data_IF_236897574825
#
_entry.id   IF_236897574825
#
_cell.length_a   1.000
_cell.length_b   1.000
_cell.length_c   1.000
_cell.angle_alpha   90.00
_cell.angle_beta   90.00
_cell.angle_gamma   90.00
#
_symmetry.space_group_name_H-M   'P 1'
#
loop_
_entity.id
_entity.type
_entity.pdbx_description
1 polymer ?
#
# COMPACT_ATOMS: atom_id res chain seq x y z
N UNK A 1 -6.50 -31.62 -14.17
CA UNK A 1 -7.52 -31.47 -13.11
C UNK A 1 -8.03 -29.83 -13.24
N UNK A 2 -9.48 -29.62 -13.82
CA UNK A 2 -9.83 -28.72 -14.07
C UNK A 2 -10.44 -28.04 -12.54
N UNK A 3 -10.35 -26.75 -12.70
CA UNK A 3 -10.93 -25.85 -11.04
C UNK A 3 -12.18 -25.95 -10.92
N UNK A 4 -12.91 -26.56 -9.94
CA UNK A 4 -14.50 -26.28 -9.72
C UNK A 4 -14.96 -24.58 -9.95
N UNK A 5 -16.26 -24.87 -9.89
CA UNK A 5 -16.92 -23.29 -9.57
C UNK A 5 -16.93 -22.86 -8.50
N UNK A 6 -16.85 -23.89 -7.20
CA UNK A 6 -16.47 -23.40 -5.91
C UNK A 6 -14.74 -22.58 -5.88
N UNK A 7 -13.91 -23.24 -6.23
CA UNK A 7 -12.55 -23.09 -6.35
C UNK A 7 -11.89 -21.39 -7.05
N UNK A 8 -12.58 -21.49 -8.10
CA UNK A 8 -12.81 -20.08 -8.81
C UNK A 8 -13.45 -18.81 -7.80
N UNK A 9 -14.69 -19.13 -7.65
CA UNK A 9 -15.10 -18.04 -6.78
C UNK A 9 -14.32 -17.71 -5.07
N UNK A 10 -13.51 -18.71 -4.91
CA UNK A 10 -12.88 -18.36 -3.53
C UNK A 10 -11.99 -17.91 -3.91
N UNK A 11 -10.79 -17.69 -5.37
CA UNK A 11 -9.84 -17.16 -5.61
C UNK A 11 -9.91 -15.63 -5.77
N UNK A 12 -11.16 -15.48 -6.51
CA UNK A 12 -11.25 -14.33 -6.97
C UNK A 12 -12.21 -12.83 -6.13
N UNK A 13 -12.16 -13.89 -4.66
CA UNK A 13 -12.83 -12.89 -3.89
C UNK A 13 -11.95 -12.75 -2.40
N UNK A 14 -10.66 -13.68 -2.92
CA UNK A 14 -9.73 -13.54 -1.58
C UNK A 14 -8.73 -12.08 -2.55
N UNK A 15 -8.51 -12.45 -4.07
CA UNK A 15 -8.19 -11.57 -4.79
C UNK A 15 -8.83 -10.13 -4.68
N UNK A 16 -9.93 -9.65 -4.80
CA UNK A 16 -10.64 -8.61 -4.27
C UNK A 16 -10.52 -8.06 -3.28
N UNK A 17 -10.79 -8.91 -2.08
CA UNK A 17 -10.48 -8.32 -0.70
C UNK A 17 -9.44 -7.57 -0.30
N UNK A 18 -7.78 -7.91 -0.97
CA UNK A 18 -6.64 -7.94 -0.89
C UNK A 18 -6.48 -6.41 -1.84
N UNK A 19 -6.90 -6.59 -3.06
CA UNK A 19 -7.02 -5.40 -3.82
C UNK A 19 -7.49 -4.00 -2.98
N UNK A 20 -8.97 -4.04 -2.52
CA UNK A 20 -9.88 -3.09 -2.04
C UNK A 20 -8.93 -3.06 -0.76
N UNK A 21 -8.21 -3.54 0.14
CA UNK A 21 -7.29 -2.85 1.29
C UNK A 21 -6.11 -2.43 0.99
N UNK A 22 -5.42 -3.01 -0.13
CA UNK A 22 -4.10 -2.54 -0.87
C UNK A 22 -4.34 -1.20 -1.35
N UNK A 23 -5.57 -0.80 -1.99
CA UNK A 23 -6.10 0.19 -2.22
C UNK A 23 -7.18 1.55 -1.47
N UNK A 24 -7.79 0.77 -0.08
CA UNK A 24 -7.62 1.82 0.66
C UNK A 24 -6.40 1.98 1.31
N UNK A 25 -5.22 1.83 1.61
CA UNK A 25 -4.16 1.49 2.44
C UNK A 25 -2.99 2.52 1.35
N UNK A 26 -3.52 2.98 0.45
CA UNK A 26 -2.74 3.83 -0.87
C UNK A 26 -3.10 4.85 -0.53
N UNK A 27 -4.95 4.83 -0.34
CA UNK A 27 -5.47 6.50 -0.35
C UNK A 27 -4.92 6.86 0.60
N UNK A 28 -5.08 6.10 2.23
CA UNK A 28 -4.75 6.59 3.12
C UNK A 28 -3.20 7.39 3.60
N UNK A 29 -2.15 6.47 2.76
CA UNK A 29 -0.95 7.13 2.93
C UNK A 29 -0.80 8.03 2.17
N UNK A 30 -1.06 8.24 0.70
CA UNK A 30 -1.30 9.52 -0.13
C UNK A 30 -1.88 10.42 -0.02
N UNK A 31 -3.15 10.59 1.02
CA UNK A 31 -3.40 11.90 1.82
C UNK A 31 -2.69 12.01 2.89
N UNK A 32 -1.94 11.27 3.73
CA UNK A 32 -1.38 11.62 4.81
C UNK A 32 -0.07 11.98 4.44
N UNK A 33 0.54 11.92 3.32
CA UNK A 33 1.79 12.66 2.74
C UNK A 33 1.53 13.86 2.16
N UNK A 34 0.38 13.89 1.08
CA UNK A 34 -0.09 14.96 0.74
C UNK A 34 -1.07 16.28 1.19
N UNK A 35 -1.93 15.67 2.56
CA UNK A 35 -2.20 16.49 3.38
C UNK A 35 -4.03 16.80 2.39
N UNK A 36 -3.99 15.87 1.54
CA UNK A 36 -5.02 16.39 0.17
C UNK A 36 -5.90 15.31 0.85
N UNK A 37 -7.68 15.62 0.50
CA UNK A 37 -8.26 14.58 1.11
C UNK A 37 -8.69 13.47 0.26
N UNK A 38 -9.01 12.26 0.82
CA UNK A 38 -9.31 10.44 0.00
C UNK A 38 -9.63 11.07 -1.26
N UNK A 39 -10.70 11.76 -1.65
CA UNK A 39 -10.73 11.69 -3.01
C UNK A 39 -10.02 12.33 -4.21
N UNK A 40 -9.34 13.17 -3.46
CA UNK A 40 -8.18 13.80 -4.25
C UNK A 40 -6.80 12.80 -4.42
N UNK A 41 -6.21 12.24 -3.54
CA UNK A 41 -5.52 10.81 -3.50
C UNK A 41 -5.82 9.93 -4.24
N UNK A 42 -6.92 8.96 -4.40
CA UNK A 42 -7.75 8.56 -4.98
C UNK A 42 -7.52 8.96 -6.57
N UNK A 43 -7.48 9.55 -6.73
CA UNK A 43 -7.40 10.62 -8.61
C UNK A 43 -6.17 10.25 -8.73
N UNK A 44 -4.77 10.45 -7.94
CA UNK A 44 -3.66 10.42 -7.81
C UNK A 44 -3.10 9.26 -8.41
N UNK A 45 -4.17 8.14 -7.43
CA UNK A 45 -3.56 6.37 -7.21
C UNK A 45 -4.12 6.12 -8.86
N UNK A 46 -5.15 6.59 -9.04
CA UNK A 46 -5.88 6.04 -10.01
C UNK A 46 -5.08 6.10 -11.51
N UNK A 47 -4.57 7.38 -11.77
CA UNK A 47 -3.86 7.67 -12.58
C UNK A 47 -2.64 6.97 -12.43
N UNK A 48 -1.91 6.43 -11.70
CA UNK A 48 -0.75 5.86 -11.62
C UNK A 48 -1.13 4.51 -11.96
N UNK A 49 -1.93 3.87 -11.21
CA UNK A 49 -2.39 2.44 -11.62
C UNK A 49 -3.26 2.12 -12.75
N UNK A 50 -3.33 3.08 -13.96
CA UNK A 50 -4.25 3.38 -15.01
C UNK A 50 -5.35 2.70 -14.77
N UNK A 51 -6.20 3.06 -14.16
CA UNK A 51 -7.65 2.91 -13.52
C UNK A 51 -8.59 4.13 -13.53
N UNK A 52 -9.86 4.40 -13.35
CA UNK A 52 -10.66 5.44 -13.31
C UNK A 52 -10.64 5.80 -11.85
N UNK A 53 -10.77 6.92 -11.00
CA UNK A 53 -11.25 7.11 -9.79
C UNK A 53 -12.32 6.58 -9.51
N UNK A 54 -13.45 6.44 -10.03
CA UNK A 54 -14.72 5.50 -9.79
C UNK A 54 -15.00 4.14 -9.31
N UNK A 55 -13.15 3.60 -9.95
CA UNK A 55 -13.70 1.61 -10.48
C UNK A 55 -12.72 1.69 -8.77
N UNK A 56 -11.54 2.46 -8.53
CA UNK A 56 -10.82 2.32 -7.03
C UNK A 56 -11.80 2.53 -6.19
N UNK A 57 -12.96 3.40 -6.13
CA UNK A 57 -13.73 3.75 -5.23
C UNK A 57 -14.78 2.40 -5.14
N UNK A 58 -15.31 1.90 -6.14
CA UNK A 58 -16.32 0.61 -6.21
C UNK A 58 -15.27 -0.51 -5.59
N UNK A 59 -14.00 -0.70 -5.96
CA UNK A 59 -13.44 -1.69 -5.36
C UNK A 59 -13.31 -1.56 -3.67
N UNK A 60 -12.84 -0.42 -3.31
CA UNK A 60 -13.00 -0.20 -1.98
C UNK A 60 -14.01 -0.09 -1.27
N UNK A 61 -14.95 0.13 -1.99
CA UNK A 61 -16.85 -0.10 -1.49
C UNK A 61 -16.91 -1.46 -1.30
N UNK A 62 -16.07 -3.11 -2.14
CA UNK A 62 -16.14 -3.70 -2.38
C UNK A 62 -17.77 -3.94 -3.41
N UNK A 63 -17.99 -2.94 -4.16
CA UNK A 63 -18.84 -2.95 -5.07
C UNK A 63 -18.45 -3.63 -6.34
N UNK A 64 -17.18 -4.31 -6.60
CA UNK A 64 -16.84 -4.88 -7.83
C UNK A 64 -16.99 -6.33 -7.74
N UNK A 65 -17.37 -6.96 -8.80
CA UNK A 65 -17.85 -8.01 -8.61
C UNK A 65 -16.48 -9.16 -9.36
N UNK A 66 -15.59 -8.36 -9.87
CA UNK A 66 -14.30 -9.09 -10.35
C UNK A 66 -13.50 -8.00 -10.44
N UNK A 67 -11.86 -8.23 -10.09
CA UNK A 67 -10.82 -7.44 -10.62
C UNK A 67 -10.16 -8.01 -11.43
N UNK A 68 -10.10 -7.96 -12.64
CA UNK A 68 -9.27 -8.00 -13.72
C UNK A 68 -7.32 -8.34 -13.53
N UNK A 69 -7.10 -9.49 -14.00
CA UNK A 69 -5.87 -9.60 -13.37
C UNK A 69 -4.63 -8.38 -13.58
N UNK A 70 -5.06 -7.89 -14.60
CA UNK A 70 -3.58 -6.87 -15.03
C UNK A 70 -4.33 -5.39 -13.94
N UNK A 71 -5.27 -5.23 -13.83
CA UNK A 71 -5.39 -3.99 -12.69
C UNK A 71 -4.85 -4.45 -10.86
N UNK A 72 -5.54 -5.75 -10.97
CA UNK A 72 -4.78 -6.66 -9.47
C UNK A 72 -3.46 -6.44 -9.54
N UNK A 73 -2.98 -6.51 -10.71
CA UNK A 73 -1.08 -6.50 -10.25
C UNK A 73 -0.42 -5.51 -9.82
N UNK A 74 -1.25 -4.34 -11.27
CA UNK A 74 -0.90 -2.76 -10.86
C UNK A 74 -0.89 -2.08 -9.49
N UNK A 75 -2.32 -2.42 -8.92
CA UNK A 75 -2.77 -1.86 -7.52
C UNK A 75 -1.53 -2.58 -6.51
N UNK A 76 -1.17 -4.12 -6.67
CA UNK A 76 0.25 -4.78 -6.04
C UNK A 76 1.49 -4.21 -6.24
N UNK A 77 1.46 -3.93 -7.19
CA UNK A 77 3.28 -3.39 -7.70
C UNK A 77 3.09 -1.71 -6.94
N UNK A 78 1.98 -1.20 -7.46
CA UNK A 78 1.73 0.19 -6.42
C UNK A 78 1.60 0.24 -5.09
N UNK A 79 1.58 -0.39 -4.42
CA UNK A 79 1.41 -1.08 -2.85
C UNK A 79 3.31 -1.13 -2.68
N UNK A 80 3.82 -1.93 -3.21
CA UNK A 80 5.45 -2.62 -2.97
C UNK A 80 5.94 -1.23 -3.36
N UNK A 81 5.71 -0.55 -4.21
CA UNK A 81 6.58 0.62 -4.27
C UNK A 81 6.94 1.76 -3.57
N UNK A 82 5.43 1.91 -3.01
CA UNK A 82 4.96 2.80 -1.62
C UNK A 82 5.63 2.19 -0.39
N UNK A 83 5.21 1.50 -0.31
CA UNK A 83 6.28 0.99 0.84
C UNK A 83 7.95 0.57 1.13
N UNK A 84 8.40 0.36 -0.40
CA UNK A 84 9.99 0.33 -0.25
C UNK A 84 10.91 1.84 -0.89
N UNK A 85 9.67 2.76 -0.89
CA UNK A 85 9.49 4.44 -0.77
C UNK A 85 9.74 4.83 -0.04
N UNK A 86 9.15 4.68 1.44
CA UNK A 86 8.78 4.41 2.66
C UNK A 86 9.99 4.19 3.36
N UNK A 87 10.32 2.59 3.14
CA UNK A 87 11.59 2.15 3.96
C UNK A 87 12.81 2.84 3.55
N UNK A 88 12.78 3.10 2.18
CA UNK A 88 14.70 4.31 1.91
C UNK A 88 14.59 5.65 2.32
N UNK A 89 13.30 6.76 2.53
CA UNK A 89 12.43 7.54 3.80
C UNK A 89 12.97 7.20 5.06
N UNK A 90 12.48 6.40 5.91
CA UNK A 90 13.14 5.54 6.86
C UNK A 90 14.30 5.84 6.98
N UNK A 91 15.23 4.72 6.76
CA UNK A 91 16.27 4.71 6.11
C UNK A 91 17.15 6.28 6.28
N UNK A 92 16.72 6.77 5.64
CA UNK A 92 17.31 8.14 5.39
C UNK A 92 17.60 8.63 6.53
N UNK A 93 15.84 9.17 7.18
CA UNK A 93 15.29 9.77 8.45
C UNK A 93 16.68 8.87 9.53
N UNK A 94 16.78 7.73 10.02
CA UNK A 94 17.33 7.34 10.74
C UNK A 94 18.83 7.58 10.77
N UNK A 95 19.61 7.49 9.29
CA UNK A 95 21.15 7.84 9.21
C UNK A 95 21.08 8.78 9.08
N UNK A 96 20.46 10.00 9.33
CA UNK A 96 20.37 11.61 9.23
C UNK A 96 20.41 11.59 10.46
N UNK A 97 19.22 11.36 11.98
CA UNK A 97 19.40 11.22 13.22
C UNK A 97 20.86 10.77 13.97
N UNK A 98 21.60 9.89 13.45
CA UNK A 98 22.84 9.06 13.90
C UNK A 98 24.26 10.10 12.98
N UNK A 99 23.83 11.54 11.86
CA UNK A 99 24.85 11.87 11.91
C UNK A 99 24.80 13.21 12.74
N UNK A 100 23.40 13.32 12.82
CA UNK A 100 23.49 14.58 14.33
C UNK A 100 23.60 14.59 15.63
N UNK A 101 23.75 12.96 16.09
CA UNK A 101 24.67 12.65 17.45
C UNK A 101 23.32 12.39 17.98
N UNK A 102 22.35 11.94 17.28
CA UNK A 102 20.70 11.47 18.44
C UNK A 102 21.16 10.13 18.80
N UNK A 103 21.36 9.78 20.03
CA UNK A 103 21.48 8.25 20.53
C UNK A 103 20.17 7.51 20.24
N UNK A 104 20.60 5.82 20.35
CA UNK A 104 19.32 5.12 20.13
C UNK A 104 18.71 5.55 20.83
N UNK A 105 18.81 5.87 22.46
CA UNK A 105 17.72 5.53 23.59
C UNK A 105 16.77 6.92 23.18
N UNK A 106 16.76 7.97 21.86
CA UNK A 106 15.95 8.90 21.66
C UNK A 106 14.58 8.06 21.42
N UNK A 107 13.78 8.72 21.63
CA UNK A 107 12.05 8.59 21.26
C UNK A 107 12.03 8.14 19.59
N UNK A 108 12.90 9.17 19.30
CA UNK A 108 12.89 10.02 17.51
C UNK A 108 13.36 8.69 16.82
N UNK A 109 14.48 8.44 17.44
CA UNK A 109 15.02 7.68 16.57
C UNK A 109 14.03 5.95 16.98
N UNK A 110 13.91 5.45 17.77
CA UNK A 110 13.45 4.63 18.66
C UNK A 110 11.73 4.45 17.25
N UNK A 111 10.81 5.43 17.35
CA UNK A 111 9.62 5.31 16.46
C UNK A 111 9.99 5.09 14.86
N UNK A 112 11.64 5.80 14.11
CA UNK A 112 11.41 5.80 12.97
C UNK A 112 12.20 4.24 12.54
N UNK A 113 12.98 3.65 13.72
CA UNK A 113 13.47 2.27 13.70
C UNK A 113 12.06 1.31 13.55
N UNK A 114 11.47 1.23 14.53
CA UNK A 114 9.67 0.68 14.44
C UNK A 114 8.96 0.60 13.47
N UNK A 115 9.01 1.68 12.94
CA UNK A 115 7.99 2.08 11.51
C UNK A 115 8.78 1.44 10.11
N UNK A 116 10.48 1.33 10.49
CA UNK A 116 10.75 0.66 9.53
C UNK A 116 10.67 -0.35 9.33
N UNK A 117 10.26 -1.36 10.47
CA UNK A 117 10.38 -2.53 11.23
C UNK A 117 9.28 -3.09 10.35
N UNK A 118 8.25 -1.77 11.07
CA UNK A 118 6.99 -2.88 10.18
C UNK A 118 6.76 -2.60 8.95
N UNK A 119 7.62 -1.64 8.08
CA UNK A 119 7.32 -1.72 6.59
C UNK A 119 8.22 -2.82 5.77
N UNK A 120 9.42 -3.07 6.14
CA UNK A 120 9.95 -4.37 5.99
C UNK A 120 8.79 -5.76 6.25
N UNK A 121 8.45 -5.58 7.40
CA UNK A 121 7.52 -6.75 7.43
C UNK A 121 6.26 -6.66 6.54
N UNK A 122 6.01 -5.78 5.75
CA UNK A 122 5.01 -5.81 5.27
C UNK A 122 5.34 -6.38 3.90
N UNK A 123 6.38 -5.81 3.47
CA UNK A 123 6.96 -6.59 1.81
C UNK A 123 7.49 -7.74 2.34
N UNK A 124 7.07 -8.58 2.94
CA UNK A 124 7.93 -9.75 3.22
C UNK A 124 9.41 -9.94 3.52
N UNK A 125 10.10 -8.48 3.42
CA UNK A 125 11.33 -9.04 3.90
C UNK A 125 11.78 -8.52 5.77
N UNK A 126 11.90 -9.44 6.50
CA UNK A 126 12.37 -9.38 8.25
C UNK A 126 13.54 -8.34 8.13
#
# INVERSE_FOLDING_TARGET
MRPTLGDKLSITDMSLNEASHWTGELERRASQRTGQPIAQARAAIARRVGAMPGTLENLRKGRLNDIGRGLYERIRLALIDELSSEVRRLEHEIQTLRQIGVGCGSREMAEAIAHLEKARAALGNP
#
